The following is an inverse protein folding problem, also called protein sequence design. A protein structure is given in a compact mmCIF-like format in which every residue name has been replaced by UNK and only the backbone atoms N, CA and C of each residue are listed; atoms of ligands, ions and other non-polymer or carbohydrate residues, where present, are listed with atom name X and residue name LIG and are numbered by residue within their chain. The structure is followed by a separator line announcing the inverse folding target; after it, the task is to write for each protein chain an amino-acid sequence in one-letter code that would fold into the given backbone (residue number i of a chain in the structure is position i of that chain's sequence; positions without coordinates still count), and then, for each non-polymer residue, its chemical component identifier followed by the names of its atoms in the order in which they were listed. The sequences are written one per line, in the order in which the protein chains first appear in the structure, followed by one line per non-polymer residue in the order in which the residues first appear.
data_IF_305517761136
#
_entry.id   IF_305517761136
#
_cell.length_a   1.000
_cell.length_b   1.000
_cell.length_c   1.000
_cell.angle_alpha   90.00
_cell.angle_beta   90.00
_cell.angle_gamma   90.00
#
_symmetry.space_group_name_H-M   'P 1'
#
loop_
_entity.id
_entity.type
_entity.pdbx_description
1 polymer ?
#
# COMPACT_ATOMS: atom_id res chain seq x y z
N UNK A 1 -13.32 17.02 7.64
CA UNK A 1 -13.96 17.01 9.44
C UNK A 1 -12.84 17.32 10.53
N UNK A 2 -11.67 16.83 10.54
CA UNK A 2 -10.73 16.70 11.46
C UNK A 2 -9.97 18.07 11.49
N UNK A 3 -10.54 19.09 10.96
CA UNK A 3 -9.47 20.25 10.82
C UNK A 3 -10.32 21.20 12.11
N UNK A 4 -12.07 20.94 11.73
CA UNK A 4 -12.76 22.20 12.55
C UNK A 4 -12.72 21.68 13.75
N UNK A 5 -12.59 19.88 14.43
CA UNK A 5 -12.31 19.62 15.62
C UNK A 5 -11.15 19.89 16.15
N UNK A 6 -10.17 20.31 15.27
CA UNK A 6 -8.85 20.64 15.75
C UNK A 6 -8.78 22.09 16.26
N UNK A 7 -9.52 22.57 15.52
CA UNK A 7 -9.46 24.36 15.83
C UNK A 7 -10.68 24.72 17.02
N UNK A 8 -11.34 24.08 17.19
CA UNK A 8 -12.79 24.07 18.13
C UNK A 8 -12.21 23.27 19.86
N UNK A 9 -11.60 22.34 19.62
CA UNK A 9 -10.24 21.93 20.70
C UNK A 9 -9.33 22.44 21.35
N UNK A 10 -8.62 23.10 20.29
CA UNK A 10 -7.56 23.54 20.14
C UNK A 10 -6.14 22.74 20.49
N UNK A 11 -6.53 20.91 20.12
CA UNK A 11 -5.56 20.17 20.48
C UNK A 11 -5.47 19.54 19.19
N UNK A 12 -4.05 19.49 19.01
CA UNK A 12 -3.64 18.55 17.61
C UNK A 12 -4.27 17.09 17.85
N UNK A 13 -5.03 16.41 17.02
CA UNK A 13 -5.19 15.05 16.80
C UNK A 13 -4.49 14.23 16.63
N UNK A 14 -3.99 12.84 17.44
CA UNK A 14 -2.88 11.91 16.90
C UNK A 14 -3.57 10.63 15.87
N UNK A 15 -3.37 10.87 14.63
CA UNK A 15 -3.91 10.47 13.32
C UNK A 15 -3.90 8.72 13.20
N UNK A 16 -4.51 8.24 13.94
CA UNK A 16 -4.34 6.89 14.09
C UNK A 16 -5.11 6.06 12.40
N UNK A 17 -3.93 5.70 11.48
CA UNK A 17 -4.31 5.45 10.09
C UNK A 17 -2.90 5.94 9.39
N UNK A 18 -3.35 4.67 8.12
CA UNK A 18 -2.48 5.29 6.79
C UNK A 18 -2.06 6.67 6.11
N UNK A 19 -1.03 7.00 6.38
CA UNK A 19 -0.12 6.47 6.06
C UNK A 19 0.51 6.62 7.62
N UNK A 20 0.35 6.74 8.41
CA UNK A 20 1.18 7.27 9.45
C UNK A 20 2.03 5.81 10.89
N UNK A 21 2.91 6.14 11.43
CA UNK A 21 3.43 5.09 11.85
C UNK A 21 3.16 4.45 13.03
N UNK A 22 1.95 5.21 14.06
CA UNK A 22 0.84 4.76 14.68
C UNK A 22 0.20 3.33 14.53
N UNK A 23 -0.10 3.17 13.78
CA UNK A 23 -0.60 2.30 13.00
C UNK A 23 0.37 0.97 12.26
N UNK A 24 1.02 1.31 11.66
CA UNK A 24 2.27 0.14 11.79
C UNK A 24 3.05 -0.22 13.28
N UNK A 25 2.75 0.38 14.25
CA UNK A 25 3.53 -0.12 15.44
C UNK A 25 2.64 -0.83 16.03
N UNK A 26 1.09 -0.35 16.01
CA UNK A 26 0.00 -1.13 16.18
C UNK A 26 0.05 -2.27 15.67
N UNK A 27 0.75 -2.63 14.25
CA UNK A 27 0.04 -3.89 13.50
C UNK A 27 1.48 -4.77 14.35
N UNK A 28 2.79 -4.13 14.17
CA UNK A 28 3.46 -5.20 14.87
C UNK A 28 3.92 -5.61 15.89
N UNK A 29 3.21 -4.59 17.03
CA UNK A 29 2.64 -5.32 18.57
C UNK A 29 1.79 -6.32 19.04
N UNK A 30 0.58 -6.01 17.90
CA UNK A 30 -0.26 -7.00 18.20
C UNK A 30 -0.83 -8.39 17.13
N UNK A 31 -0.24 -7.90 15.89
CA UNK A 31 -0.47 -8.93 14.85
C UNK A 31 1.15 -9.72 14.57
N UNK A 32 1.97 -9.17 14.78
CA UNK A 32 3.16 -9.30 15.19
C UNK A 32 4.24 -9.37 13.46
N UNK A 33 3.59 -8.66 12.64
CA UNK A 33 3.71 -8.37 11.50
C UNK A 33 5.52 -8.52 11.30
N UNK A 34 6.06 -8.49 9.87
CA UNK A 34 7.05 -8.66 9.74
C UNK A 34 7.38 -7.69 7.95
N UNK A 35 7.85 -6.70 8.09
CA UNK A 35 8.05 -6.03 7.15
C UNK A 35 8.17 -7.09 5.93
N UNK A 36 9.50 -7.72 6.39
CA UNK A 36 10.35 -8.23 4.74
C UNK A 36 8.95 -9.47 4.47
N UNK A 37 8.10 -10.04 4.81
CA UNK A 37 7.17 -10.74 4.82
C UNK A 37 5.94 -10.25 4.39
N UNK A 38 5.50 -9.32 4.84
CA UNK A 38 4.07 -8.96 4.65
C UNK A 38 3.95 -7.98 3.59
N UNK A 39 2.74 -8.51 3.12
CA UNK A 39 2.37 -7.50 1.68
C UNK A 39 1.26 -6.38 1.60
N UNK A 40 1.54 -5.54 1.71
CA UNK A 40 0.17 -4.23 1.85
C UNK A 40 -0.82 -4.28 0.48
N UNK A 41 -1.82 -4.51 0.28
CA UNK A 41 -2.84 -4.46 -0.95
C UNK A 41 -3.73 -3.33 -0.75
N UNK A 42 -3.68 -2.35 -1.74
CA UNK A 42 -4.71 -1.45 -1.60
C UNK A 42 -5.08 -0.50 -2.91
N UNK A 43 -5.51 0.67 -3.09
CA UNK A 43 -6.10 1.17 -4.12
C UNK A 43 -5.96 2.68 -4.24
N UNK A 44 -5.02 2.67 -3.25
CA UNK A 44 -4.74 4.55 -3.33
C UNK A 44 -2.91 4.64 -3.40
N UNK A 45 -2.54 5.22 -4.01
CA UNK A 45 -0.83 5.21 -3.61
C UNK A 45 -0.88 6.64 -2.86
N UNK A 46 -1.61 7.34 -1.81
CA UNK A 46 -1.22 8.86 -1.15
C UNK A 46 -1.58 7.76 0.53
N UNK A 47 -2.38 7.01 0.52
CA UNK A 47 -2.18 6.06 1.70
C UNK A 47 -1.41 4.77 1.66
N UNK A 48 -2.43 3.81 0.82
CA UNK A 48 -1.96 2.75 1.00
C UNK A 48 -0.26 2.32 0.37
N UNK A 49 0.11 2.80 -0.96
CA UNK A 49 1.44 2.67 -0.99
C UNK A 49 2.60 3.45 -0.26
N UNK A 50 2.04 4.74 -0.41
CA UNK A 50 2.66 5.50 0.53
C UNK A 50 2.94 5.25 2.24
N UNK A 51 1.97 3.92 2.80
CA UNK A 51 2.65 3.51 3.90
C UNK A 51 3.11 2.30 3.78
N UNK A 52 2.88 0.98 2.60
CA UNK A 52 3.96 0.27 2.49
C UNK A 52 5.01 0.60 2.51
N UNK A 53 5.23 1.03 1.36
CA UNK A 53 6.89 1.77 0.90
C UNK A 53 7.33 2.74 2.29
N UNK A 54 6.71 3.47 3.62
CA UNK A 54 7.01 3.75 4.00
C UNK A 54 8.15 2.81 5.43
N UNK A 55 7.32 1.47 5.49
CA UNK A 55 7.62 1.02 6.19
C UNK A 55 8.16 -0.60 5.91
N UNK A 56 8.45 -0.45 4.37
CA UNK A 56 9.46 -1.88 4.09
C UNK A 56 8.08 -2.77 3.02
N UNK A 57 7.17 -3.05 3.31
CA UNK A 57 5.69 -3.74 3.15
C UNK A 57 6.43 -3.63 1.36
N UNK A 58 5.87 -5.21 1.02
CA UNK A 58 5.48 -5.30 -0.16
C UNK A 58 4.21 -4.29 -0.86
N UNK A 59 4.17 -4.01 -1.40
CA UNK A 59 3.24 -2.79 -2.04
C UNK A 59 2.33 -3.05 -3.19
N UNK A 60 1.24 -3.44 -2.80
CA UNK A 60 0.48 -4.07 -4.53
C UNK A 60 -1.03 -2.94 -4.21
N UNK A 61 -0.96 -2.40 -5.56
CA UNK A 61 -1.60 -1.85 -6.10
C UNK A 61 -3.10 -2.41 -7.07
N UNK A 62 -4.19 -2.77 -6.70
CA UNK A 62 -5.27 -3.08 -7.43
C UNK A 62 -6.25 -1.64 -8.08
N UNK A 63 -6.10 -1.86 -8.77
CA UNK A 63 -7.44 -1.16 -10.19
C UNK A 63 -8.61 -0.76 -9.90
N UNK A 64 -9.03 -1.65 -9.00
CA UNK A 64 -10.75 -1.53 -9.00
C UNK A 64 -11.30 0.01 -8.12
N UNK A 65 -10.23 0.52 -7.44
CA UNK A 65 -10.55 1.52 -6.50
C UNK A 65 -10.36 2.73 -7.28
N UNK A 66 -9.60 3.68 -6.51
CA UNK A 66 -9.27 5.12 -6.67
C UNK A 66 -8.13 5.63 -7.92
N UNK A 67 -7.34 4.65 -7.61
CA UNK A 67 -6.30 4.93 -9.16
C UNK A 67 -6.70 4.10 -10.04
N UNK A 68 -6.51 4.69 -11.26
CA UNK A 68 -6.55 4.29 -12.37
C UNK A 68 -5.41 4.11 -12.90
N UNK A 69 -5.33 3.65 -14.27
CA UNK A 69 -4.13 3.40 -15.17
C UNK A 69 -3.43 4.95 -15.50
N UNK A 70 -4.09 5.67 -15.54
CA UNK A 70 -3.85 7.40 -15.99
C UNK A 70 -3.29 8.03 -14.54
N UNK A 71 -3.67 7.85 -13.45
CA UNK A 71 -3.26 8.32 -12.11
C UNK A 71 -1.90 7.50 -12.01
N UNK A 72 -1.71 6.08 -12.07
CA UNK A 72 -0.48 6.06 -12.51
C UNK A 72 0.60 5.98 -13.02
N UNK A 73 -0.10 6.58 -14.46
CA UNK A 73 1.28 6.86 -15.53
C UNK A 73 1.32 8.28 -15.29
N UNK A 74 0.73 8.75 -14.91
CA UNK A 74 1.02 10.48 -13.87
C UNK A 74 1.91 9.97 -13.08
N UNK A 75 1.69 9.39 -11.95
CA UNK A 75 2.56 9.49 -10.66
C UNK A 75 3.65 9.00 -11.42
N UNK A 76 3.86 8.10 -11.89
CA UNK A 76 5.30 6.96 -12.63
C UNK A 76 6.59 8.51 -13.33
N UNK A 77 5.47 9.14 -13.65
CA UNK A 77 6.33 10.87 -14.65
C UNK A 77 6.84 11.68 -13.59
N UNK A 78 6.27 11.93 -12.38
CA UNK A 78 6.58 12.64 -11.11
C UNK A 78 7.70 12.14 -10.38
N UNK A 79 9.10 12.90 -10.24
CA UNK A 79 9.97 11.90 -9.82
C UNK A 79 9.89 12.41 -8.34
N UNK A 80 9.50 13.10 -7.79
CA UNK A 80 8.78 13.16 -6.55
C UNK A 80 8.08 11.80 -5.85
N UNK A 81 7.45 11.71 -6.59
CA UNK A 81 6.20 10.43 -5.98
C UNK A 81 6.40 9.16 -6.33
N UNK A 82 8.59 9.02 -6.23
CA UNK A 82 8.86 7.84 -6.12
C UNK A 82 8.51 6.78 -4.69
N UNK A 83 8.12 7.41 -3.56
CA UNK A 83 7.65 6.75 -2.47
C UNK A 83 6.49 6.50 -2.41
N UNK A 84 5.28 6.79 -3.79
CA UNK A 84 4.04 6.29 -3.58
C UNK A 84 4.04 5.23 -4.93
N UNK A 85 4.88 4.61 -5.19
CA UNK A 85 4.70 4.16 -6.53
C UNK A 85 4.65 2.74 -5.72
N UNK A 86 3.82 1.73 -6.93
CA UNK A 86 3.49 0.64 -6.17
C UNK A 86 4.49 -0.75 -6.90
N UNK A 87 4.54 -1.40 -6.10
CA UNK A 87 5.68 -2.51 -6.17
C UNK A 87 5.31 -3.07 -7.43
N UNK A 88 3.62 -3.72 -7.19
CA UNK A 88 2.91 -4.51 -8.17
C UNK A 88 1.61 -4.08 -8.18
N UNK A 89 1.02 -4.27 -9.95
CA UNK A 89 -0.04 -3.54 -10.04
C UNK A 89 -1.30 -4.89 -10.51
N UNK A 90 -2.02 -5.21 -10.27
CA UNK A 90 -3.14 -5.77 -10.26
C UNK A 90 -4.26 -5.47 -11.09
N UNK A 91 -5.38 -5.27 -12.24
CA UNK A 91 -6.45 -5.13 -12.40
C UNK A 91 -7.19 -5.58 -11.14
N UNK A 92 -7.47 -6.37 -10.85
CA UNK A 92 -8.41 -6.92 -9.48
C UNK A 92 -7.73 -7.77 -8.62
N UNK A 93 -8.27 -7.91 -7.53
CA UNK A 93 -8.08 -8.72 -6.68
C UNK A 93 -8.11 -10.34 -6.60
N UNK A 94 -8.92 -10.75 -7.93
CA UNK A 94 -9.26 -12.08 -8.59
C UNK A 94 -7.86 -11.99 -9.22
N UNK A 95 -7.26 -11.57 -9.79
CA UNK A 95 -5.98 -11.68 -10.83
C UNK A 95 -4.86 -11.91 -9.89
N UNK A 96 -4.89 -11.06 -8.67
CA UNK A 96 -3.67 -10.87 -7.54
C UNK A 96 -4.04 -12.42 -7.13
N UNK A 97 -5.16 -12.80 -6.97
CA UNK A 97 -5.54 -14.59 -6.22
C UNK A 97 -5.14 -15.57 -7.23
N UNK A 98 -5.19 -15.35 -8.64
CA UNK A 98 -5.23 -16.42 -9.84
C UNK A 98 -3.68 -16.85 -9.61
N UNK A 99 -2.60 -15.25 -9.63
CA UNK A 99 -1.28 -15.40 -9.55
C UNK A 99 -0.45 -16.14 -8.21
N UNK A 100 -1.45 -15.85 -7.28
CA UNK A 100 -0.50 -16.50 -6.25
C UNK A 100 -1.37 -17.73 -6.28
N UNK A 101 -2.29 -18.46 -6.67
CA UNK A 101 -2.67 -20.07 -6.26
C UNK A 101 -1.38 -20.39 -7.24
N UNK A 102 -1.46 -20.00 -8.48
CA UNK A 102 0.00 -19.87 -9.15
C UNK A 102 0.97 -20.25 -8.70
N UNK A 103 1.51 -19.62 -8.28
CA UNK A 103 2.69 -19.80 -7.78
C UNK A 103 2.84 -21.13 -6.39
N UNK A 104 1.91 -21.29 -5.83
CA UNK A 104 2.25 -22.15 -4.94
C UNK A 104 2.12 -23.26 -5.93
N UNK A 105 1.73 -23.71 -6.49
CA UNK A 105 2.69 -24.97 -7.56
C UNK A 105 4.00 -24.65 -8.17
N UNK A 106 4.69 -23.54 -8.48
CA UNK A 106 5.96 -23.36 -8.65
C UNK A 106 6.54 -22.21 -7.45
N UNK A 107 7.30 -22.56 -6.38
CA UNK A 107 7.66 -22.02 -5.67
C UNK A 107 8.60 -21.51 -5.99
N UNK A 108 8.68 -19.94 -6.42
CA UNK A 108 9.67 -19.19 -6.25
C UNK A 108 9.14 -17.59 -6.56
N UNK A 109 9.13 -16.78 -5.27
CA UNK A 109 8.91 -15.65 -4.97
C UNK A 109 9.85 -14.63 -5.92
N UNK A 110 10.64 -14.70 -7.06
CA UNK A 110 11.25 -14.31 -7.53
C UNK A 110 10.41 -14.16 -8.90
N UNK A 111 9.49 -15.00 -9.14
CA UNK A 111 8.04 -14.16 -10.42
C UNK A 111 7.76 -13.06 -10.59
N UNK A 112 7.19 -12.60 -9.18
CA UNK A 112 6.44 -11.15 -8.95
C UNK A 112 6.54 -10.24 -10.26
N UNK A 113 8.80 -10.17 -10.36
CA UNK A 113 8.66 -8.94 -11.15
C UNK A 113 8.45 -9.23 -12.78
N UNK A 114 7.90 -10.34 -12.70
CA UNK A 114 7.65 -10.55 -14.55
C UNK A 114 6.41 -10.61 -14.97
N UNK A 115 5.57 -10.47 -14.53
CA UNK A 115 4.20 -10.31 -14.64
C UNK A 115 3.48 -9.20 -14.68
N UNK A 116 3.83 -7.97 -13.77
CA UNK A 116 3.47 -6.56 -13.08
C UNK A 116 3.28 -5.69 -14.52
#
# INVERSE_FOLDING_TARGET
MVAAVRVASGKDPIVFGKPHKAMFDYLVETAGICAADTAMVGDRLDTDMLFANNFGLLSICVLTGTTTKEVLAEARRDLDNKGRLPDLVYPTLVDLHTQLSNMDENVNLTAIAAVA
#
